data_IF_540242827261
#
_entry.id   IF_540242827261
#
_cell.length_a   1.000
_cell.length_b   1.000
_cell.length_c   1.000
_cell.angle_alpha   90.00
_cell.angle_beta   90.00
_cell.angle_gamma   90.00
#
_symmetry.space_group_name_H-M   'P 1'
#
loop_
_entity.id
_entity.type
_entity.pdbx_description
1 polymer ?
#
# COMPACT_ATOMS: atom_id res chain seq x y z
N UNK A 1 13.49 1.15 4.69
CA UNK A 1 13.88 1.50 3.71
C UNK A 1 12.48 2.95 3.02
N UNK A 2 12.77 3.61 2.23
CA UNK A 2 11.91 4.50 1.48
C UNK A 2 11.01 4.21 0.65
N UNK A 3 9.98 4.73 0.80
CA UNK A 3 8.76 4.28 -0.65
C UNK A 3 8.03 5.62 -0.73
N UNK A 4 7.44 5.79 -1.74
CA UNK A 4 6.21 6.69 -2.18
C UNK A 4 4.87 6.22 -1.75
N UNK A 5 4.28 6.92 -1.34
CA UNK A 5 2.96 6.61 -0.91
C UNK A 5 1.89 7.47 -1.42
N UNK A 6 1.62 7.64 -2.37
CA UNK A 6 0.57 8.65 -2.65
C UNK A 6 0.87 9.99 -3.28
N UNK A 7 2.86 9.61 -3.99
CA UNK A 7 3.27 11.07 -4.35
C UNK A 7 4.55 11.61 -2.92
N UNK A 8 4.09 11.11 -1.38
CA UNK A 8 4.16 10.91 -0.19
C UNK A 8 5.49 10.29 -0.08
N UNK A 9 6.96 10.67 0.40
CA UNK A 9 8.24 10.21 1.25
C UNK A 9 7.44 9.09 2.09
N UNK A 10 7.68 8.52 2.67
CA UNK A 10 7.69 7.46 3.56
C UNK A 10 8.65 6.59 4.00
N UNK A 11 8.80 6.47 5.05
CA UNK A 11 9.78 5.41 5.97
C UNK A 11 9.11 4.30 6.20
N UNK A 12 9.67 3.02 5.99
CA UNK A 12 8.86 1.85 6.32
C UNK A 12 10.21 0.90 6.92
N UNK A 13 10.16 0.05 7.73
CA UNK A 13 11.31 -0.81 8.36
C UNK A 13 11.53 -1.87 7.18
N UNK A 14 13.06 -2.47 6.70
CA UNK A 14 12.74 -3.02 5.52
C UNK A 14 12.57 -4.55 5.65
N UNK A 15 12.30 -4.83 4.69
CA UNK A 15 11.54 -6.47 4.63
C UNK A 15 10.06 -6.29 4.67
N UNK A 16 9.26 -4.61 4.77
CA UNK A 16 7.93 -4.50 5.11
C UNK A 16 7.34 -5.39 3.77
N UNK A 17 6.10 -6.08 3.90
CA UNK A 17 5.26 -6.17 2.61
C UNK A 17 4.21 -5.26 2.74
N UNK A 18 3.34 -4.99 1.64
CA UNK A 18 2.02 -4.20 1.43
C UNK A 18 1.01 -4.27 2.38
N UNK A 19 0.44 -5.73 2.63
CA UNK A 19 0.11 -5.93 3.95
C UNK A 19 0.74 -4.63 5.50
N UNK A 20 1.77 -5.03 5.89
CA UNK A 20 2.62 -4.07 6.60
C UNK A 20 2.21 -2.84 6.50
N UNK A 21 2.29 -2.18 5.30
CA UNK A 21 2.96 -0.68 5.10
C UNK A 21 0.86 -0.30 5.35
N UNK A 22 0.47 -1.19 4.84
CA UNK A 22 -1.56 -0.22 5.08
C UNK A 22 -1.77 -0.66 6.31
N UNK A 23 -1.20 -1.52 7.46
CA UNK A 23 -1.25 -1.69 8.64
C UNK A 23 -0.57 -0.09 9.14
N UNK A 24 0.16 -0.03 9.15
CA UNK A 24 0.88 0.86 9.44
C UNK A 24 0.42 2.39 9.09
N UNK A 25 -0.27 2.12 7.95
CA UNK A 25 -1.10 3.70 7.41
C UNK A 25 -2.52 3.59 8.21
N UNK A 26 -3.01 2.77 8.80
CA UNK A 26 -4.47 2.43 9.62
C UNK A 26 -5.67 2.26 8.47
N UNK A 27 -4.93 1.65 7.49
CA UNK A 27 -6.02 1.17 6.37
C UNK A 27 -6.55 -0.15 6.42
N UNK A 28 -5.62 -1.09 7.25
CA UNK A 28 -5.78 -2.37 6.86
C UNK A 28 -7.19 -3.36 7.12
N UNK A 29 -8.30 -2.36 8.04
CA UNK A 29 -9.03 -3.02 7.88
C UNK A 29 -10.79 -2.24 7.19
N UNK A 30 -9.67 -1.35 6.48
CA UNK A 30 -10.63 -0.53 5.34
C UNK A 30 -11.75 -0.94 4.35
N UNK A 31 -12.53 -0.98 4.38
CA UNK A 31 -13.25 -1.83 3.13
C UNK A 31 -12.94 -0.47 1.65
N UNK A 32 -13.20 -1.55 0.55
CA UNK A 32 -13.09 -0.29 -0.51
C UNK A 32 -11.73 0.27 -1.52
N UNK A 33 -10.59 -0.50 -0.57
CA UNK A 33 -9.04 -0.33 -0.94
C UNK A 33 -8.87 -1.02 -2.34
N UNK A 34 -8.14 0.12 -2.84
CA UNK A 34 -7.69 -0.14 -4.38
C UNK A 34 -5.86 -0.05 -4.08
N UNK A 35 -5.46 -0.84 -4.57
CA UNK A 35 -3.74 -0.61 -3.98
C UNK A 35 -2.72 -1.17 -5.19
N UNK A 36 -1.95 -0.37 -5.76
CA UNK A 36 -1.19 -0.67 -7.02
C UNK A 36 0.13 -0.06 -6.92
N UNK A 37 1.22 -1.11 -7.07
CA UNK A 37 2.83 -0.89 -6.43
C UNK A 37 3.03 -0.68 -8.33
N UNK A 38 3.95 0.17 -8.39
CA UNK A 38 4.70 0.76 -9.22
C UNK A 38 4.14 0.60 -10.68
N UNK A 39 2.36 1.01 -10.64
CA UNK A 39 1.56 0.95 -11.27
C UNK A 39 0.74 -0.25 -11.56
N UNK A 40 1.10 -1.45 -11.10
CA UNK A 40 0.35 -2.95 -10.75
C UNK A 40 -0.35 -2.65 -9.90
N UNK A 41 -1.48 -3.38 -10.21
CA UNK A 41 -2.77 -3.56 -9.29
C UNK A 41 -2.51 -4.90 -8.25
N UNK A 42 -2.08 -4.42 -6.94
CA UNK A 42 -2.16 -5.78 -6.44
C UNK A 42 -3.68 -6.37 -5.74
N UNK A 43 -4.20 -7.07 -6.02
CA UNK A 43 -5.13 -7.54 -5.33
C UNK A 43 -5.59 -8.08 -3.64
N UNK A 44 -6.06 -7.65 -3.01
CA UNK A 44 -6.15 -7.66 -1.72
C UNK A 44 -5.43 -8.87 -0.77
N UNK A 45 -5.94 -10.08 -1.66
CA UNK A 45 -5.23 -11.78 -1.27
C UNK A 45 -4.56 -11.70 -1.61
N UNK A 46 -3.38 -10.76 -2.23
CA UNK A 46 -2.07 -10.65 -2.80
C UNK A 46 -1.21 -9.56 -1.11
N UNK A 47 -1.70 -8.90 -1.03
CA UNK A 47 -0.76 -8.00 0.05
C UNK A 47 -0.50 -8.38 1.08
N UNK A 48 -0.76 -9.50 1.72
CA UNK A 48 0.44 -10.37 2.98
C UNK A 48 1.40 -11.22 1.97
N UNK A 49 1.86 -10.77 0.87
CA UNK A 49 3.20 -11.80 -0.01
C UNK A 49 3.53 -11.00 -0.97
N UNK A 50 2.89 -9.56 -0.82
CA UNK A 50 3.69 -8.68 -1.94
C UNK A 50 4.85 -8.09 -1.59
N UNK A 51 6.00 -8.58 -1.31
CA UNK A 51 7.04 -7.62 -0.81
C UNK A 51 7.11 -5.91 -1.62
N UNK A 52 8.54 -5.27 -0.36
CA UNK A 52 8.04 -3.95 -0.78
C UNK A 52 9.62 -3.63 -1.02
N UNK A 53 9.96 -2.85 -2.04
CA UNK A 53 11.70 -2.45 -2.28
C UNK A 53 12.07 -1.38 -2.12
N UNK A 54 13.01 -1.03 -1.68
CA UNK A 54 13.85 0.32 -1.73
C UNK A 54 12.84 1.28 -2.73
N UNK A 55 12.37 2.67 -2.70
CA UNK A 55 12.05 3.23 -3.98
C UNK A 55 10.32 3.26 -4.77
N UNK A 56 10.10 1.93 -4.24
CA UNK A 56 8.62 1.17 -4.62
C UNK A 56 7.53 3.01 -4.44
N UNK A 57 6.86 3.27 -5.74
CA UNK A 57 5.69 3.94 -5.81
C UNK A 57 3.98 3.12 -5.50
N UNK A 58 3.88 3.37 -4.14
CA UNK A 58 2.64 2.77 -3.69
C UNK A 58 1.67 3.74 -4.27
N UNK A 59 0.12 3.37 -4.93
CA UNK A 59 -0.73 4.06 -4.50
C UNK A 59 -1.84 3.51 -3.75
N UNK A 60 -2.91 4.02 -3.07
CA UNK A 60 -3.52 3.67 -2.34
C UNK A 60 -4.66 4.45 -2.43
N UNK A 61 -6.03 3.97 -3.11
CA UNK A 61 -7.65 4.72 -3.12
C UNK A 61 -8.21 3.89 -2.73
N UNK A 62 -8.85 4.82 -1.51
CA UNK A 62 -10.04 4.22 -0.98
C UNK A 62 -11.69 4.74 -1.86
N UNK A 63 -12.30 3.86 -2.10
CA UNK A 63 -13.24 4.07 -3.03
C UNK A 63 -14.75 4.61 -1.49
N UNK A 64 -14.95 5.96 -2.46
CA UNK A 64 -16.07 6.46 -1.11
C UNK A 64 -16.93 5.86 -1.68
N UNK A 65 -17.64 5.37 -1.09
CA UNK A 65 -19.32 5.11 -1.08
C UNK A 65 -20.17 6.57 -0.91
N UNK A 66 -20.58 6.70 -2.43
CA UNK A 66 -21.39 7.70 -2.61
C UNK A 66 -22.86 7.41 -1.92
N UNK A 67 -22.54 8.42 -1.31
CA UNK A 67 -24.51 8.78 -0.10
C UNK A 67 -24.58 7.89 0.98
#
# INVERSE_FOLDING_TARGET
MKLNVNEEAREVPEGSNLQALLTQLGLESKAGLAVAVNLSVVPAAEWATQALSEGDAVLVIQATQGG
#
